data_IF_561062214360
#
_entry.id   IF_561062214360
#
_cell.length_a   1.000
_cell.length_b   1.000
_cell.length_c   1.000
_cell.angle_alpha   90.00
_cell.angle_beta   90.00
_cell.angle_gamma   90.00
#
_symmetry.space_group_name_H-M   'P 1'
#
loop_
_entity.id
_entity.type
_entity.pdbx_description
1 polymer ?
#
# COMPACT_ATOMS: atom_id res chain seq x y z
N UNK A 1 22.17 10.10 37.26
CA UNK A 1 21.38 8.91 36.64
C UNK A 1 19.94 9.87 35.60
N UNK A 2 20.59 9.21 34.39
CA UNK A 2 19.71 9.92 33.16
C UNK A 2 18.70 9.37 33.44
N UNK A 3 17.27 10.10 33.67
CA UNK A 3 15.47 9.38 33.27
C UNK A 3 15.31 8.54 32.09
N UNK A 4 15.04 7.20 31.98
CA UNK A 4 14.48 6.34 31.09
C UNK A 4 13.62 7.02 29.81
N UNK A 5 13.03 8.10 30.56
CA UNK A 5 12.04 8.72 29.52
C UNK A 5 13.51 9.43 28.43
N UNK A 6 14.55 10.16 28.89
CA UNK A 6 15.43 11.03 27.87
C UNK A 6 16.10 9.71 27.33
N UNK A 7 16.47 8.49 27.82
CA UNK A 7 16.80 7.72 27.08
C UNK A 7 16.13 6.94 25.67
N UNK A 8 14.98 6.91 25.83
CA UNK A 8 13.88 6.41 25.00
C UNK A 8 13.90 7.79 23.78
N UNK A 9 13.73 8.95 24.48
CA UNK A 9 13.75 9.95 23.27
C UNK A 9 15.03 10.01 22.38
N UNK A 10 16.19 10.13 23.02
CA UNK A 10 17.48 10.16 22.07
C UNK A 10 17.30 9.04 21.55
N UNK A 11 16.89 7.60 21.87
CA UNK A 11 17.50 6.54 20.72
C UNK A 11 16.30 6.89 19.92
N UNK A 12 14.88 7.39 20.09
CA UNK A 12 13.89 7.46 18.99
C UNK A 12 15.04 8.65 18.00
N UNK A 13 15.42 9.64 18.22
CA UNK A 13 15.80 10.63 17.86
C UNK A 13 16.94 10.43 16.88
N UNK A 14 17.71 9.06 17.27
CA UNK A 14 18.67 8.84 16.49
C UNK A 14 18.20 7.83 15.46
N UNK A 15 17.11 7.05 15.69
CA UNK A 15 16.11 5.70 15.24
C UNK A 15 15.84 6.65 13.92
N UNK A 16 14.99 8.17 13.47
CA UNK A 16 14.71 8.93 13.21
C UNK A 16 15.67 9.83 12.14
N UNK A 17 17.13 10.10 12.61
CA UNK A 17 18.19 10.64 11.81
C UNK A 17 18.80 9.81 10.81
N UNK A 18 18.75 8.18 10.78
CA UNK A 18 18.79 7.39 9.78
C UNK A 18 17.99 6.92 8.83
N UNK A 19 16.52 7.60 8.91
CA UNK A 19 15.86 7.36 8.36
C UNK A 19 16.05 8.22 7.27
N UNK A 20 15.84 7.25 5.86
CA UNK A 20 15.74 8.01 4.37
C UNK A 20 14.42 8.79 4.17
N UNK A 21 15.00 9.72 3.36
CA UNK A 21 14.23 10.95 3.38
C UNK A 21 12.89 10.61 2.59
N UNK A 22 12.47 9.49 1.07
CA UNK A 22 11.66 8.28 1.05
C UNK A 22 10.99 7.93 1.96
N UNK A 23 11.48 7.40 3.06
CA UNK A 23 11.00 6.81 3.88
C UNK A 23 10.02 7.80 4.90
N UNK A 24 10.64 8.81 5.64
CA UNK A 24 10.44 9.97 6.41
C UNK A 24 8.88 10.42 5.10
N UNK A 25 9.37 10.46 4.33
CA UNK A 25 7.74 11.20 3.29
C UNK A 25 6.77 9.75 3.44
N UNK A 26 7.01 8.67 3.18
CA UNK A 26 5.87 7.46 3.53
C UNK A 26 5.48 7.75 4.42
N UNK A 27 6.38 7.71 5.86
CA UNK A 27 5.42 8.16 7.21
C UNK A 27 4.33 9.51 7.14
N UNK A 28 5.30 10.46 6.10
CA UNK A 28 4.12 11.89 6.22
C UNK A 28 2.98 11.42 5.39
N UNK A 29 3.33 10.68 4.52
CA UNK A 29 1.90 10.67 3.61
C UNK A 29 1.22 9.23 4.55
N UNK A 30 1.04 8.81 4.88
CA UNK A 30 0.50 8.11 5.84
C UNK A 30 -0.29 8.23 6.91
N UNK A 31 0.73 8.66 8.01
CA UNK A 31 0.43 9.45 9.25
C UNK A 31 -0.07 10.58 9.32
N UNK A 32 0.96 11.82 8.58
CA UNK A 32 0.46 13.37 8.88
C UNK A 32 -0.15 13.71 7.73
N UNK A 33 -0.76 12.85 6.75
CA UNK A 33 -1.76 13.26 5.46
C UNK A 33 -1.28 14.51 4.24
N UNK A 34 0.41 13.82 4.54
CA UNK A 34 0.92 14.68 3.53
C UNK A 34 1.07 14.78 1.78
N UNK A 35 1.07 15.66 1.46
CA UNK A 35 1.06 15.05 -0.29
C UNK A 35 1.65 14.35 -0.78
N UNK A 36 1.64 13.63 -2.07
CA UNK A 36 2.56 12.91 -2.89
C UNK A 36 3.34 14.23 -3.86
N UNK A 37 3.91 13.59 -4.79
CA UNK A 37 4.61 14.81 -5.47
C UNK A 37 3.44 15.36 -6.56
N UNK A 38 2.72 14.45 -6.53
CA UNK A 38 1.83 15.38 -7.84
C UNK A 38 0.66 16.02 -6.83
N UNK A 39 0.37 15.85 -5.73
CA UNK A 39 -0.15 16.79 -4.57
C UNK A 39 -1.33 15.75 -4.21
N UNK A 40 -1.51 14.76 -4.91
CA UNK A 40 -2.30 13.51 -4.21
C UNK A 40 -2.20 13.75 -2.59
N UNK A 41 -3.48 13.28 -1.57
CA UNK A 41 -3.58 13.06 -0.37
C UNK A 41 -3.93 11.59 -0.22
N UNK A 42 -4.13 11.31 0.82
CA UNK A 42 -4.90 10.11 1.06
C UNK A 42 -6.27 10.09 1.01
N UNK A 43 -6.90 10.84 1.10
CA UNK A 43 -8.52 11.23 0.10
C UNK A 43 -8.68 11.27 -0.97
N UNK A 44 -7.82 11.90 -1.59
CA UNK A 44 -7.86 11.85 -3.03
C UNK A 44 -7.68 10.80 -3.72
N UNK A 45 -6.88 10.06 -3.29
CA UNK A 45 -6.41 8.16 -3.44
C UNK A 45 -8.03 8.16 -3.66
N UNK A 46 -8.32 7.86 -2.17
CA UNK A 46 -9.50 6.78 -2.12
C UNK A 46 -10.77 7.75 -2.96
N UNK A 47 -10.77 8.79 -3.51
CA UNK A 47 -11.95 9.39 -4.41
C UNK A 47 -11.61 9.05 -5.70
N UNK A 48 -10.43 8.87 -5.94
CA UNK A 48 -10.12 8.84 -7.58
C UNK A 48 -10.90 7.77 -8.41
N UNK A 49 -11.24 8.93 -9.40
CA UNK A 49 -12.06 7.65 -10.37
C UNK A 49 -11.27 6.54 -11.22
N UNK A 50 -12.07 5.75 -11.55
CA UNK A 50 -11.53 4.49 -12.32
C UNK A 50 -10.50 4.47 -13.61
N UNK A 51 -10.67 5.48 -14.24
CA UNK A 51 -9.70 6.10 -15.04
C UNK A 51 -8.20 6.60 -14.88
N UNK A 52 -8.37 7.37 -13.62
CA UNK A 52 -7.49 7.94 -12.73
C UNK A 52 -6.54 6.59 -12.64
N UNK A 53 -7.59 5.68 -11.35
CA UNK A 53 -6.65 4.69 -11.12
C UNK A 53 -5.78 3.93 -11.93
N UNK A 54 -6.73 3.75 -13.03
CA UNK A 54 -5.94 2.49 -14.17
C UNK A 54 -4.54 3.28 -14.65
N UNK A 55 -4.57 4.96 -15.20
CA UNK A 55 -3.63 5.45 -15.71
C UNK A 55 -2.56 6.09 -15.45
N UNK A 56 -2.53 6.37 -13.69
CA UNK A 56 -1.67 7.05 -12.71
C UNK A 56 -1.60 5.40 -12.07
N UNK A 57 0.20 5.65 -12.20
CA UNK A 57 1.48 4.56 -12.05
C UNK A 57 2.11 4.79 -11.23
N UNK A 58 1.96 5.95 -9.91
CA UNK A 58 3.16 6.62 -9.39
C UNK A 58 2.38 7.02 -7.93
N UNK A 59 0.94 6.44 -7.76
CA UNK A 59 0.48 6.57 -6.24
C UNK A 59 0.43 5.59 -5.57
N UNK A 60 0.52 3.59 -6.47
CA UNK A 60 -0.06 2.41 -6.06
C UNK A 60 0.70 2.37 -4.96
N UNK A 61 2.29 2.59 -5.48
CA UNK A 61 3.76 2.55 -4.41
C UNK A 61 3.60 2.48 -3.06
N UNK A 62 3.16 4.20 -2.78
CA UNK A 62 2.86 5.03 -1.58
C UNK A 62 1.30 4.20 -0.64
N UNK A 63 0.48 4.00 -1.91
CA UNK A 63 -0.40 3.14 -0.66
C UNK A 63 -0.66 2.43 -0.09
N UNK A 64 0.24 1.33 -0.81
CA UNK A 64 0.18 0.06 -0.72
C UNK A 64 2.40 -0.33 -0.58
N UNK A 65 2.62 -0.13 0.11
CA UNK A 65 4.12 0.15 0.19
C UNK A 65 4.79 -1.07 0.37
N UNK A 66 6.17 -1.22 0.01
CA UNK A 66 6.57 -2.76 0.60
C UNK A 66 8.22 -2.57 0.17
N UNK A 67 9.32 -3.45 0.90
CA UNK A 67 10.65 -3.40 0.86
C UNK A 67 11.04 -3.94 -0.46
N UNK A 68 10.46 -4.19 -1.58
CA UNK A 68 10.53 -4.48 -2.99
C UNK A 68 10.63 -3.39 -4.19
N UNK A 69 11.81 -3.01 -4.48
CA UNK A 69 11.91 -2.04 -5.25
C UNK A 69 10.98 -1.75 -6.51
N UNK A 70 10.54 -1.11 -7.44
CA UNK A 70 9.40 -1.41 -8.42
C UNK A 70 10.52 -1.43 -9.67
N UNK A 71 10.58 -1.95 -10.60
CA UNK A 71 11.02 -2.16 -11.98
C UNK A 71 10.38 -1.39 -13.06
N UNK A 72 9.09 -1.12 -12.53
CA UNK A 72 8.51 -0.42 -13.41
C UNK A 72 8.00 1.10 -13.38
N UNK A 73 8.32 2.01 -12.01
CA UNK A 73 8.90 3.02 -11.81
C UNK A 73 9.55 3.42 -10.93
N UNK A 74 10.81 4.12 -11.87
CA UNK A 74 12.36 4.40 -11.25
C UNK A 74 12.03 5.26 -10.03
N UNK A 75 11.47 5.80 -9.73
CA UNK A 75 11.27 6.86 -8.26
C UNK A 75 10.18 6.10 -6.94
N UNK A 76 9.63 4.51 -7.25
CA UNK A 76 9.10 4.06 -6.36
C UNK A 76 9.62 4.05 -5.09
N UNK A 77 9.12 4.33 -3.92
CA UNK A 77 9.60 4.68 -2.52
C UNK A 77 10.11 2.64 -2.28
N UNK A 78 11.20 2.64 -1.47
CA UNK A 78 11.18 1.36 -0.97
C UNK A 78 11.10 1.20 0.62
N UNK A 79 10.24 0.38 0.80
CA UNK A 79 9.96 0.57 2.43
C UNK A 79 10.77 -0.12 3.44
N UNK A 80 11.69 0.56 4.06
CA UNK A 80 12.44 0.10 5.34
C UNK A 80 12.08 -0.35 6.66
N UNK A 81 12.51 -1.40 7.22
CA UNK A 81 12.45 -2.14 8.28
C UNK A 81 11.37 -1.31 9.52
N UNK A 82 12.02 -0.44 9.66
CA UNK A 82 12.27 0.65 10.93
C UNK A 82 10.34 1.48 10.28
N UNK A 83 10.19 1.88 9.26
CA UNK A 83 9.18 2.36 8.47
C UNK A 83 8.10 1.52 8.74
N UNK A 84 8.40 0.06 8.14
CA UNK A 84 7.54 -0.45 8.40
C UNK A 84 6.74 -0.79 9.56
N UNK A 85 7.26 -1.53 10.85
CA UNK A 85 7.15 -1.19 12.35
C UNK A 85 6.42 0.21 12.64
N UNK A 86 6.98 1.36 12.08
CA UNK A 86 6.55 2.35 12.78
C UNK A 86 4.96 2.65 11.92
N UNK A 87 4.80 2.32 10.84
CA UNK A 87 3.49 2.50 10.17
C UNK A 87 2.38 1.33 11.05
N UNK A 88 2.97 -0.22 11.25
CA UNK A 88 1.83 -1.10 11.41
C UNK A 88 1.06 -0.69 12.83
N UNK A 89 2.01 0.56 13.69
CA UNK A 89 1.76 0.56 15.19
C UNK A 89 0.54 1.87 14.94
N UNK A 90 0.35 2.49 13.77
CA UNK A 90 -0.79 3.58 13.85
C UNK A 90 -1.76 3.74 13.55
N UNK A 91 -3.14 4.22 14.23
CA UNK A 91 -4.14 3.50 13.73
C UNK A 91 -4.62 4.13 12.27
N UNK A 92 -4.32 5.41 12.49
CA UNK A 92 -4.69 6.12 11.13
C UNK A 92 -3.89 5.38 9.50
N UNK A 93 -2.65 4.86 9.63
CA UNK A 93 -2.18 3.72 8.55
C UNK A 93 -3.38 2.61 8.59
N UNK A 94 -3.48 1.85 9.63
CA UNK A 94 -4.37 0.88 9.70
C UNK A 94 -6.25 1.34 8.94
N UNK A 95 -6.87 2.11 9.53
CA UNK A 95 -7.63 2.43 8.49
C UNK A 95 -7.82 3.17 7.08
N UNK A 96 -7.15 3.62 7.06
CA UNK A 96 -6.32 4.01 5.27
C UNK A 96 -6.16 2.64 4.33
N UNK A 97 -5.04 1.60 4.82
CA UNK A 97 -5.31 0.74 4.20
C UNK A 97 -6.13 -0.28 4.13
N UNK A 98 -7.39 -0.31 5.23
CA UNK A 98 -8.45 -0.59 4.63
C UNK A 98 -9.33 -0.14 4.02
N UNK A 99 -9.68 0.93 4.07
CA UNK A 99 -10.47 2.18 3.33
C UNK A 99 -9.96 1.64 1.75
N UNK A 100 -8.58 1.84 1.16
CA UNK A 100 -7.55 1.95 0.33
C UNK A 100 -8.07 0.21 -0.47
N UNK A 101 -7.65 -0.83 0.38
CA UNK A 101 -8.23 -2.00 0.02
C UNK A 101 -9.57 -2.35 -0.76
N UNK A 102 -10.59 -1.75 0.16
CA UNK A 102 -11.68 -1.62 -0.34
C UNK A 102 -12.13 -0.97 -1.71
N UNK A 103 -11.05 0.47 -1.30
CA UNK A 103 -11.64 0.99 -3.10
C UNK A 103 -10.66 0.12 -4.57
N UNK A 104 -9.69 -0.51 -4.34
CA UNK A 104 -8.94 -0.91 -5.01
C UNK A 104 -9.83 -1.99 -5.68
N UNK A 105 -10.92 -2.90 -4.37
CA UNK A 105 -11.51 -3.86 -4.89
C UNK A 105 -13.20 -3.55 -5.52
N UNK A 106 -13.36 -2.04 -5.01
CA UNK A 106 -14.87 -1.30 -6.08
C UNK A 106 -13.59 -1.55 -7.61
N UNK A 107 -12.35 -1.01 -7.80
CA UNK A 107 -12.45 -0.45 -8.77
C UNK A 107 -12.18 -2.01 -9.58
N UNK A 108 -11.78 -3.04 -9.57
CA UNK A 108 -11.52 -4.72 -9.63
C UNK A 108 -12.77 -5.59 -9.96
N UNK A 109 -14.40 -4.61 -9.20
CA UNK A 109 -15.48 -5.61 -9.35
C UNK A 109 -15.91 -4.51 -10.59
N UNK A 110 -15.68 -3.37 -10.92
CA UNK A 110 -16.34 -2.52 -12.17
C UNK A 110 -15.73 -2.57 -13.50
N UNK A 111 -14.32 -3.38 -13.38
CA UNK A 111 -13.08 -3.39 -14.66
C UNK A 111 -12.76 -4.76 -15.17
N UNK A 112 -12.99 -5.23 -16.08
CA UNK A 112 -12.30 -6.53 -16.73
C UNK A 112 -11.10 -6.61 -17.21
N UNK A 113 -10.31 -5.37 -17.45
CA UNK A 113 -9.26 -5.62 -18.23
C UNK A 113 -8.24 -6.50 -17.72
N UNK A 114 -8.41 -6.09 -16.22
CA UNK A 114 -7.15 -6.91 -15.92
C UNK A 114 -7.04 -8.34 -15.02
N UNK A 115 -8.25 -9.08 -16.14
CA UNK A 115 -8.54 -10.50 -16.08
C UNK A 115 -7.94 -11.13 -16.94
N UNK A 116 -6.97 -10.23 -18.08
CA UNK A 116 -6.69 -10.67 -19.17
C UNK A 116 -5.19 -11.71 -18.41
N UNK A 117 -4.47 -12.55 -19.29
CA UNK A 117 -3.06 -13.19 -19.07
C UNK A 117 -2.23 -11.94 -18.58
N UNK A 118 -1.73 -11.05 -19.23
CA UNK A 118 -0.78 -10.28 -18.49
C UNK A 118 -1.73 -8.64 -18.55
N UNK A 119 -1.17 -8.29 -16.93
CA UNK A 119 -2.11 -7.25 -16.98
C UNK A 119 -1.11 -6.56 -15.76
N UNK A 120 -0.89 -4.97 -16.13
CA UNK A 120 -0.18 -4.06 -14.80
C UNK A 120 -0.69 -4.06 -13.50
N UNK A 121 -2.10 -4.86 -13.42
CA UNK A 121 -3.26 -4.74 -12.05
C UNK A 121 -2.62 -5.91 -11.01
N UNK A 122 -2.01 -6.93 -12.00
CA UNK A 122 -1.93 -8.28 -11.32
C UNK A 122 -0.24 -7.80 -10.36
N UNK A 123 0.43 -7.11 -10.59
CA UNK A 123 1.81 -6.49 -9.66
C UNK A 123 0.98 -5.60 -9.29
N UNK A 124 -0.08 -4.91 -8.94
CA UNK A 124 -0.67 -3.99 -7.95
C UNK A 124 -1.43 -4.75 -6.94
N UNK A 125 -1.83 -6.22 -7.71
CA UNK A 125 -2.69 -6.79 -6.56
C UNK A 125 -1.82 -7.73 -5.81
N UNK A 126 -0.46 -7.96 -6.55
CA UNK A 126 0.61 -8.67 -5.50
C UNK A 126 0.75 -7.73 -4.47
N UNK A 127 1.72 -6.16 -4.86
CA UNK A 127 1.85 -5.38 -3.95
C UNK A 127 1.21 -5.22 -2.87
N UNK A 128 -0.49 -5.03 -3.11
CA UNK A 128 -1.55 -4.72 -1.82
C UNK A 128 -1.51 -6.31 -0.96
N UNK A 129 -1.22 -7.17 -1.54
CA UNK A 129 -0.96 -8.26 -0.75
C UNK A 129 -0.06 -8.26 0.31
N UNK A 130 1.33 -8.05 -0.58
CA UNK A 130 2.24 -8.13 0.40
C UNK A 130 2.21 -6.77 1.36
N UNK A 131 1.99 -5.75 0.77
CA UNK A 131 1.99 -4.64 2.04
C UNK A 131 0.89 -4.64 2.88
N UNK A 132 -0.07 -5.22 2.72
CA UNK A 132 -1.40 -5.48 4.03
C UNK A 132 -0.97 -6.46 4.92
N UNK A 133 0.26 -7.73 4.27
CA UNK A 133 0.59 -8.58 5.77
C UNK A 133 1.61 -7.99 6.38
N UNK A 134 2.18 -7.00 5.43
CA UNK A 134 3.65 -6.70 6.76
C UNK A 134 2.89 -5.32 7.80
N UNK A 135 1.52 -4.57 6.72
CA UNK A 135 1.48 -3.54 7.62
C UNK A 135 0.33 -3.58 8.15
N UNK A 136 -0.65 -4.67 8.16
CA UNK A 136 -1.88 -4.60 8.95
C UNK A 136 -1.97 -6.01 9.30
N UNK A 137 -2.95 -7.15 8.52
CA UNK A 137 -2.64 -8.33 9.36
C UNK A 137 -2.79 -9.66 7.87
N UNK A 138 -2.43 -10.37 8.34
CA UNK A 138 -2.82 -11.70 7.32
C UNK A 138 -4.11 -11.99 7.10
N UNK A 139 -4.91 -11.50 7.72
CA UNK A 139 -6.86 -11.41 7.51
C UNK A 139 -6.81 -10.68 6.58
N UNK A 140 -6.80 -9.21 6.62
CA UNK A 140 -6.96 -8.06 5.76
C UNK A 140 -6.84 -8.94 4.25
N UNK A 141 -5.09 -9.45 4.41
CA UNK A 141 -4.32 -9.34 2.98
C UNK A 141 -5.06 -10.74 2.23
N UNK A 142 -5.57 -12.02 3.09
CA UNK A 142 -6.09 -13.22 2.77
C UNK A 142 -7.45 -12.75 2.41
N UNK A 143 -8.45 -11.67 2.86
CA UNK A 143 -9.64 -11.70 2.73
C UNK A 143 -9.61 -10.77 1.11
N UNK A 144 -8.74 -9.86 0.79
CA UNK A 144 -8.16 -9.39 -0.30
C UNK A 144 -8.43 -10.26 -1.77
N UNK A 145 -7.28 -11.26 -1.26
CA UNK A 145 -7.09 -12.22 -1.62
C UNK A 145 -7.96 -13.07 -2.70
N UNK A 146 -8.84 -13.34 -1.79
CA UNK A 146 -10.23 -14.11 -1.92
C UNK A 146 -11.16 -13.19 -3.05
N UNK A 147 -11.29 -12.12 -2.19
CA UNK A 147 -12.22 -11.07 -2.99
C UNK A 147 -11.95 -10.78 -4.74
N UNK A 148 -10.51 -10.79 -5.00
CA UNK A 148 -10.01 -11.23 -6.27
C UNK A 148 -10.04 -12.18 -6.71
N UNK A 149 -9.55 -13.12 -6.00
CA UNK A 149 -10.25 -14.85 -6.55
C UNK A 149 -11.71 -14.78 -7.34
N UNK A 150 -12.23 -14.33 -6.69
CA UNK A 150 -13.66 -14.63 -6.76
C UNK A 150 -13.85 -13.87 -8.11
N UNK A 151 -13.87 -12.79 -7.90
CA UNK A 151 -14.03 -11.60 -9.29
C UNK A 151 -13.34 -12.26 -10.80
N UNK A 152 -12.59 -12.94 -10.64
CA UNK A 152 -11.57 -13.84 -11.98
C UNK A 152 -11.77 -14.98 -12.10
N UNK A 153 -13.01 -15.66 -11.07
CA UNK A 153 -13.16 -16.97 -11.35
C UNK A 153 -14.61 -16.64 -12.07
N UNK A 154 -15.45 -15.71 -11.86
CA UNK A 154 -16.72 -15.31 -12.56
C UNK A 154 -16.28 -15.20 -14.24
N UNK A 155 -15.51 -14.53 -14.32
CA UNK A 155 -15.08 -14.52 -15.70
C UNK A 155 -14.43 -15.34 -16.90
N UNK A 156 -13.75 -16.27 -15.73
CA UNK A 156 -13.22 -17.72 -16.51
C UNK A 156 -13.77 -19.35 -15.79
N UNK A 157 -15.08 -19.31 -16.01
CA UNK A 157 -15.64 -20.56 -15.39
C UNK A 157 -15.39 -22.03 -15.99
N UNK A 158 -14.53 -22.04 -17.21
CA UNK A 158 -14.09 -23.27 -17.52
C UNK A 158 -12.53 -23.73 -16.93
N UNK A 159 -11.87 -22.68 -16.15
CA UNK A 159 -10.65 -22.92 -15.52
C UNK A 159 -10.84 -23.43 -14.43
N UNK A 160 -11.82 -24.01 -13.66
CA UNK A 160 -11.76 -25.47 -12.31
C UNK A 160 -12.28 -26.37 -12.71
N UNK A 161 -12.02 -26.65 -14.24
CA UNK A 161 -12.38 -28.13 -14.58
C UNK A 161 -10.88 -28.86 -15.40
N UNK A 162 -9.81 -28.15 -14.96
CA UNK A 162 -8.04 -28.10 -14.88
C UNK A 162 -7.58 -28.27 -13.78
#
# INVERSE_FOLDING_TARGET
>A
MIPVRQITTWLLGIREANVSIMNLRMRMFHDANAPLADGLRRKELLSMSDEDFESKHSFIQWAFPTPESSNQVSNAPVLDLETAVWLAEKPEVSAFLEAMTVRFLEFLSTNDHWKQHYNHNHLRISRAIQSLRLLHSWELADWFYNKVKEFAVDSFPLMEEA
#
